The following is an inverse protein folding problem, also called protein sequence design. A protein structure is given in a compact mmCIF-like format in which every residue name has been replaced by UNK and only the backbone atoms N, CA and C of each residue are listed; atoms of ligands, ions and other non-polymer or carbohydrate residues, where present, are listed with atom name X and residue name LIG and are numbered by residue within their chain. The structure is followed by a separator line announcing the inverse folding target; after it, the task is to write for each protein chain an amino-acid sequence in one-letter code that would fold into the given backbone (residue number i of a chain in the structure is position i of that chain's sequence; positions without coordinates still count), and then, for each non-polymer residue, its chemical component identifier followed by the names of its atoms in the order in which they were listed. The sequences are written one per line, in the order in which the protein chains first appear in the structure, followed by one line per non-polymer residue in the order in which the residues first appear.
data_IF_218289841518
#
_entry.id   IF_218289841518
#
_cell.length_a   1.000
_cell.length_b   1.000
_cell.length_c   1.000
_cell.angle_alpha   90.00
_cell.angle_beta   90.00
_cell.angle_gamma   90.00
#
_symmetry.space_group_name_H-M   'P 1'
#
loop_
_entity.id
_entity.type
_entity.pdbx_description
1 polymer ?
#
# COMPACT_ATOMS: atom_id res chain seq x y z
N UNK A 1 21.61 -67.59 -37.16
CA UNK A 1 21.62 -66.43 -36.48
C UNK A 1 21.38 -65.64 -38.50
N UNK A 2 20.75 -64.30 -38.37
CA UNK A 2 20.72 -63.40 -37.77
C UNK A 2 18.76 -63.10 -38.54
N UNK A 3 17.99 -62.21 -37.64
CA UNK A 3 16.63 -61.69 -37.83
C UNK A 3 16.73 -59.55 -37.78
N UNK A 4 15.92 -59.10 -37.74
CA UNK A 4 15.05 -58.32 -38.78
C UNK A 4 15.13 -56.96 -38.90
N UNK A 5 14.35 -56.32 -40.37
CA UNK A 5 13.55 -55.03 -39.06
C UNK A 5 13.35 -53.98 -40.01
N UNK A 6 12.31 -53.90 -40.96
CA UNK A 6 11.63 -52.67 -41.21
C UNK A 6 12.17 -51.53 -41.59
N UNK A 7 11.96 -50.08 -42.18
CA UNK A 7 10.94 -48.84 -41.93
C UNK A 7 10.76 -48.23 -43.54
N UNK A 8 9.41 -48.42 -44.23
CA UNK A 8 9.44 -47.61 -45.23
C UNK A 8 8.91 -46.03 -44.91
N UNK A 9 9.66 -45.34 -45.94
CA UNK A 9 9.78 -44.49 -46.22
C UNK A 9 7.84 -43.50 -46.39
N UNK A 10 8.04 -41.98 -45.41
CA UNK A 10 7.02 -40.57 -46.15
C UNK A 10 5.97 -40.94 -46.34
N UNK A 11 4.79 -40.97 -45.55
CA UNK A 11 3.91 -39.59 -45.92
C UNK A 11 3.32 -38.78 -44.72
N UNK A 12 3.19 -37.77 -45.36
CA UNK A 12 2.67 -36.81 -44.50
C UNK A 12 0.99 -36.27 -44.71
N UNK A 13 -0.21 -36.25 -43.74
CA UNK A 13 -1.58 -36.20 -44.25
C UNK A 13 -1.36 -34.74 -43.70
N UNK A 14 -2.41 -33.87 -44.56
CA UNK A 14 -3.48 -32.73 -44.69
C UNK A 14 -4.84 -33.33 -44.72
N UNK A 15 -6.00 -33.59 -44.12
CA UNK A 15 -7.56 -33.43 -44.69
C UNK A 15 -8.33 -32.34 -45.09
N UNK A 16 -8.66 -32.15 -46.18
CA UNK A 16 -10.07 -32.36 -46.73
C UNK A 16 -11.37 -31.68 -45.51
N UNK A 17 -11.55 -30.04 -46.35
CA UNK A 17 -12.97 -29.97 -47.64
C UNK A 17 -14.01 -29.76 -46.78
N UNK A 18 -14.75 -28.77 -46.74
CA UNK A 18 -16.24 -27.92 -47.15
C UNK A 18 -17.27 -28.70 -46.88
N UNK A 19 -18.44 -27.56 -46.06
CA UNK A 19 -19.67 -27.63 -46.47
C UNK A 19 -20.70 -27.61 -45.74
N UNK A 20 -21.35 -26.75 -44.96
CA UNK A 20 -22.79 -26.56 -44.80
C UNK A 20 -23.35 -25.60 -43.63
N UNK A 21 -23.98 -24.53 -44.42
CA UNK A 21 -24.64 -23.42 -43.45
C UNK A 21 -25.37 -23.21 -42.67
N UNK A 22 -25.71 -22.74 -41.27
CA UNK A 22 -26.80 -23.07 -40.78
C UNK A 22 -26.70 -21.61 -39.63
N UNK A 23 -27.91 -20.58 -40.07
CA UNK A 23 -27.99 -19.35 -39.20
C UNK A 23 -28.16 -19.82 -37.79
N UNK A 24 -28.56 -18.18 -36.97
CA UNK A 24 -28.70 -18.21 -35.69
C UNK A 24 -27.56 -18.29 -34.34
N UNK A 25 -27.05 -17.40 -34.13
CA UNK A 25 -27.89 -16.10 -33.26
C UNK A 25 -27.61 -14.68 -33.20
N UNK A 26 -27.49 -14.13 -33.71
CA UNK A 26 -27.31 -12.32 -33.53
C UNK A 26 -27.88 -12.12 -32.14
N UNK A 27 -28.07 -12.14 -30.90
CA UNK A 27 -28.06 -11.70 -29.88
C UNK A 27 -27.60 -11.27 -28.60
N UNK A 28 -26.06 -11.28 -28.77
CA UNK A 28 -25.80 -11.13 -27.24
C UNK A 28 -24.10 -10.67 -27.98
N UNK A 29 -23.84 -9.39 -28.89
CA UNK A 29 -22.38 -8.85 -29.20
C UNK A 29 -22.73 -7.51 -29.00
N UNK A 30 -23.54 -6.95 -28.18
CA UNK A 30 -23.94 -5.51 -27.98
C UNK A 30 -23.66 -4.82 -26.79
N UNK A 31 -23.27 -5.33 -25.39
CA UNK A 31 -23.52 -5.09 -24.33
C UNK A 31 -22.33 -5.59 -23.38
N UNK A 32 -21.17 -6.39 -24.20
CA UNK A 32 -19.66 -6.44 -23.52
C UNK A 32 -19.31 -5.16 -24.01
N UNK A 33 -19.20 -4.76 -24.95
CA UNK A 33 -18.29 -3.75 -25.30
C UNK A 33 -18.33 -2.25 -24.79
N UNK A 34 -19.40 -1.95 -24.15
CA UNK A 34 -19.76 -0.41 -23.68
C UNK A 34 -19.38 -0.88 -22.04
N UNK A 35 -18.88 -2.25 -20.93
CA UNK A 35 -18.44 -1.47 -19.76
C UNK A 35 -17.23 -1.68 -20.05
N UNK A 36 -16.23 -2.48 -20.84
CA UNK A 36 -15.14 -1.88 -20.80
C UNK A 36 -14.03 -0.95 -21.22
N UNK A 37 -14.83 -0.18 -21.84
CA UNK A 37 -14.34 1.08 -22.67
C UNK A 37 -14.21 1.94 -21.54
N UNK A 38 -15.68 1.91 -20.71
CA UNK A 38 -16.01 2.64 -19.53
C UNK A 38 -15.10 2.74 -18.16
N UNK A 39 -14.40 0.89 -18.19
CA UNK A 39 -13.44 0.82 -17.15
C UNK A 39 -11.98 0.97 -17.77
N UNK A 40 -12.07 0.49 -18.89
CA UNK A 40 -10.51 1.54 -19.51
C UNK A 40 -10.44 2.77 -19.49
N UNK A 41 -10.99 3.75 -19.92
CA UNK A 41 -10.67 5.12 -19.70
C UNK A 41 -10.89 5.73 -18.64
N UNK A 42 -11.88 5.07 -17.42
CA UNK A 42 -11.59 5.54 -16.24
C UNK A 42 -10.05 4.94 -15.59
N UNK A 43 -9.50 4.05 -15.93
CA UNK A 43 -8.18 3.84 -15.89
C UNK A 43 -7.30 4.36 -16.40
N UNK A 44 -7.62 4.60 -17.87
CA UNK A 44 -6.79 5.86 -18.17
C UNK A 44 -6.85 7.50 -17.92
N UNK A 45 -7.97 7.86 -17.34
CA UNK A 45 -8.06 9.19 -16.66
C UNK A 45 -7.49 9.06 -14.89
N UNK A 46 -7.29 7.81 -14.44
CA UNK A 46 -6.66 8.04 -13.23
C UNK A 46 -5.24 7.67 -13.73
N UNK A 47 -4.93 7.35 -14.91
CA UNK A 47 -3.26 7.28 -14.95
C UNK A 47 -2.75 8.47 -15.89
N UNK A 48 -3.65 9.24 -16.25
CA UNK A 48 -3.23 10.45 -16.09
C UNK A 48 -3.15 11.85 -15.45
N UNK A 49 -2.98 11.67 -14.41
CA UNK A 49 -2.04 12.70 -13.14
C UNK A 49 -0.98 12.76 -13.77
N UNK A 50 -0.47 14.01 -14.42
CA UNK A 50 0.81 14.31 -14.47
C UNK A 50 1.93 14.31 -13.47
N UNK A 51 2.74 14.41 -14.15
CA UNK A 51 4.09 14.08 -12.31
C UNK A 51 3.98 15.20 -11.78
N UNK A 52 3.42 15.08 -10.62
CA UNK A 52 3.84 16.05 -9.60
C UNK A 52 4.93 15.34 -9.35
N UNK A 53 6.22 15.70 -8.67
CA UNK A 53 7.07 15.73 -8.10
C UNK A 53 6.82 15.68 -6.68
N UNK A 54 6.21 14.92 -6.48
CA UNK A 54 5.43 14.69 -4.60
C UNK A 54 6.81 14.77 -3.83
N UNK A 55 7.77 16.20 -3.94
CA UNK A 55 8.09 16.80 -2.68
C UNK A 55 7.28 16.71 -1.52
N UNK A 56 7.14 15.40 -0.86
CA UNK A 56 6.41 14.95 0.38
C UNK A 56 6.80 16.42 1.45
N UNK A 57 6.77 17.93 1.05
CA UNK A 57 6.96 19.33 1.75
C UNK A 57 5.24 18.87 3.20
N UNK A 58 6.07 18.03 3.70
CA UNK A 58 5.84 17.67 5.49
C UNK A 58 5.31 19.07 5.35
N UNK A 59 4.26 19.69 5.79
CA UNK A 59 4.37 21.45 6.63
C UNK A 59 4.13 21.05 7.89
N UNK A 60 5.61 21.53 8.37
CA UNK A 60 6.09 21.63 10.14
C UNK A 60 5.19 22.30 10.72
N UNK A 61 4.66 21.95 11.74
CA UNK A 61 3.81 23.29 12.50
C UNK A 61 4.11 23.44 14.07
N UNK A 62 5.28 23.29 14.28
CA UNK A 62 6.31 23.19 15.27
C UNK A 62 7.49 23.73 15.44
N UNK A 63 8.59 23.91 16.46
CA UNK A 63 9.57 24.47 16.17
C UNK A 63 10.34 23.23 16.67
N UNK A 64 10.09 22.01 16.87
CA UNK A 64 11.15 21.31 17.54
C UNK A 64 12.11 20.55 16.71
N UNK A 65 13.43 20.02 16.63
CA UNK A 65 13.66 19.28 15.81
C UNK A 65 13.68 17.66 16.36
N UNK A 66 13.70 17.10 15.21
CA UNK A 66 13.78 15.36 15.58
C UNK A 66 15.45 15.02 15.06
N UNK A 67 15.31 13.70 15.79
CA UNK A 67 16.55 13.23 15.54
C UNK A 67 16.67 11.90 15.18
N UNK A 68 17.54 11.79 14.61
CA UNK A 68 17.35 10.14 13.54
C UNK A 68 16.93 8.85 14.59
N UNK A 69 16.09 8.23 14.41
CA UNK A 69 15.79 7.11 15.38
C UNK A 69 14.64 7.72 16.26
N UNK A 70 13.77 9.26 16.44
CA UNK A 70 13.12 9.27 17.12
C UNK A 70 11.72 8.95 16.76
N UNK A 71 10.90 8.21 17.41
CA UNK A 71 9.74 7.65 17.54
C UNK A 71 8.58 7.94 18.26
N UNK A 72 7.24 7.70 17.46
CA UNK A 72 6.21 8.32 18.16
C UNK A 72 5.04 7.82 17.23
N UNK A 73 3.78 9.15 17.66
CA UNK A 73 2.93 9.30 16.76
C UNK A 73 3.37 10.13 15.77
N UNK A 74 2.64 9.96 14.28
CA UNK A 74 2.98 11.00 13.48
C UNK A 74 2.65 12.23 13.76
N UNK A 75 1.43 12.44 13.87
CA UNK A 75 0.65 13.86 14.05
C UNK A 75 1.76 14.55 15.35
N UNK A 76 2.41 13.68 16.67
CA UNK A 76 3.53 14.72 17.14
C UNK A 76 4.84 14.90 16.70
N UNK A 77 5.29 13.96 15.51
CA UNK A 77 6.30 13.98 14.74
C UNK A 77 6.42 15.32 13.49
N UNK A 78 4.99 15.68 13.51
CA UNK A 78 4.85 16.71 12.93
C UNK A 78 5.28 18.40 13.24
N UNK A 79 5.44 18.44 14.24
CA UNK A 79 5.27 19.38 15.45
C UNK A 79 7.22 19.69 15.35
N UNK A 80 7.93 18.39 14.56
CA UNK A 80 9.59 18.59 14.92
C UNK A 80 9.68 18.66 13.83
N UNK A 81 10.92 19.24 13.17
CA UNK A 81 11.45 19.30 11.65
C UNK A 81 12.94 18.22 11.92
N UNK A 82 12.85 17.78 10.86
CA UNK A 82 13.70 16.90 10.15
C UNK A 82 14.96 17.75 9.60
N UNK A 83 14.93 18.92 9.10
CA UNK A 83 15.85 19.84 8.60
C UNK A 83 16.14 19.60 6.83
N UNK A 84 15.00 18.70 6.56
CA UNK A 84 15.13 17.82 5.09
C UNK A 84 16.10 16.84 4.86
N UNK A 85 16.67 16.16 6.31
CA UNK A 85 17.94 14.91 5.80
C UNK A 85 16.84 14.26 6.52
N UNK A 86 15.73 14.15 7.49
CA UNK A 86 14.53 13.10 7.85
C UNK A 86 13.38 13.52 7.57
N UNK A 87 13.25 12.11 7.28
CA UNK A 87 11.49 11.58 6.80
C UNK A 87 11.07 10.69 7.86
N UNK A 88 9.76 10.67 7.95
CA UNK A 88 9.08 10.53 9.15
C UNK A 88 8.55 8.95 8.72
N UNK A 89 8.99 7.56 8.51
CA UNK A 89 8.66 6.48 7.76
C UNK A 89 7.35 6.31 8.92
N UNK A 90 6.34 5.89 8.46
CA UNK A 90 4.97 5.29 8.76
C UNK A 90 5.16 3.73 9.34
N UNK A 91 5.03 3.08 10.27
CA UNK A 91 5.35 1.71 10.51
C UNK A 91 3.84 1.29 11.72
N UNK A 92 3.11 0.64 10.79
CA UNK A 92 2.60 -0.39 9.21
C UNK A 92 2.85 1.37 8.46
N UNK A 93 3.12 0.87 7.08
CA UNK A 93 2.69 2.51 6.27
C UNK A 93 1.08 2.69 6.47
N UNK A 94 1.06 4.30 5.72
CA UNK A 94 -0.27 5.08 6.03
C UNK A 94 -1.34 4.04 5.45
N UNK A 95 -0.97 3.83 4.43
CA UNK A 95 -1.92 3.07 3.30
C UNK A 95 -2.35 1.94 3.62
N UNK A 96 -1.51 1.01 4.33
CA UNK A 96 -2.14 -0.40 5.01
C UNK A 96 -3.23 0.13 6.28
N UNK A 97 -2.59 1.15 6.98
CA UNK A 97 -3.99 1.45 8.20
C UNK A 97 -4.89 1.92 7.68
N UNK A 98 -5.28 3.06 6.26
CA UNK A 98 -6.04 3.22 5.97
C UNK A 98 -6.91 2.27 5.19
N UNK A 99 -6.27 0.82 4.74
CA UNK A 99 -6.91 -0.05 4.08
C UNK A 99 -7.45 -0.35 4.93
N UNK A 100 -6.71 -1.17 6.36
CA UNK A 100 -7.69 -2.02 7.06
C UNK A 100 -9.08 -1.17 8.21
N UNK A 101 -8.58 -0.11 7.67
CA UNK A 101 -9.81 0.98 8.25
C UNK A 101 -11.44 0.83 6.99
N UNK A 102 -11.09 0.99 5.74
CA UNK A 102 -11.57 0.64 4.90
C UNK A 102 -12.38 -0.48 5.13
N UNK A 103 -11.65 -1.69 5.52
CA UNK A 103 -12.75 -3.03 4.98
C UNK A 103 -13.17 -3.11 6.54
N UNK A 104 -12.79 -2.53 7.80
CA UNK A 104 -13.84 -2.64 9.11
C UNK A 104 -14.95 -1.79 8.44
N UNK A 105 -15.20 -0.86 7.91
CA UNK A 105 -16.11 -0.36 7.76
C UNK A 105 -17.34 -0.66 6.80
N UNK A 106 -16.56 -1.31 5.84
CA UNK A 106 -17.13 -2.34 4.71
C UNK A 106 -17.90 -3.22 5.57
N UNK A 107 -16.91 -4.25 6.48
CA UNK A 107 -17.56 -5.04 7.33
C UNK A 107 -18.80 -4.74 8.26
N UNK A 108 -18.74 -3.63 9.01
CA UNK A 108 -19.68 -3.25 9.58
C UNK A 108 -20.89 -2.50 8.56
N UNK A 109 -21.02 -2.33 7.40
CA UNK A 109 -21.96 -1.64 6.65
C UNK A 109 -22.12 -0.08 6.56
N UNK A 110 -20.65 0.33 7.24
CA UNK A 110 -21.05 1.64 7.75
C UNK A 110 -20.72 2.75 6.69
N UNK A 111 -21.37 3.49 6.12
CA UNK A 111 -20.86 4.39 5.18
C UNK A 111 -20.52 6.02 6.04
N UNK A 112 -19.34 6.73 5.87
CA UNK A 112 -19.17 7.91 6.01
C UNK A 112 -19.42 8.94 5.16
N UNK A 113 -19.94 9.98 6.17
CA UNK A 113 -20.31 11.21 5.52
C UNK A 113 -18.69 12.07 4.92
N UNK A 114 -19.00 12.64 4.03
CA UNK A 114 -17.88 13.60 3.15
C UNK A 114 -16.90 14.33 4.23
N UNK A 115 -17.41 14.79 5.57
CA UNK A 115 -16.54 15.55 6.77
C UNK A 115 -15.75 14.46 7.44
N UNK A 116 -16.09 13.37 7.33
CA UNK A 116 -16.27 12.43 8.19
C UNK A 116 -15.02 11.61 7.48
N UNK A 117 -15.15 11.88 6.63
CA UNK A 117 -14.39 10.78 5.70
C UNK A 117 -12.77 11.69 5.24
N UNK A 118 -12.89 12.55 5.13
CA UNK A 118 -11.10 13.50 5.10
C UNK A 118 -10.90 14.17 6.67
N UNK A 119 -11.75 13.82 7.52
CA UNK A 119 -11.49 13.30 8.96
C UNK A 119 -10.68 12.35 9.23
N UNK A 120 -10.96 10.94 8.72
CA UNK A 120 -10.43 9.99 9.09
C UNK A 120 -9.46 10.00 8.00
N UNK A 121 -9.38 9.85 6.72
CA UNK A 121 -8.51 9.47 5.73
C UNK A 121 -7.45 10.37 5.09
N UNK A 122 -7.96 11.85 4.93
CA UNK A 122 -7.48 12.65 4.82
C UNK A 122 -5.39 12.46 4.98
N UNK A 123 -4.72 13.22 4.37
CA UNK A 123 -3.14 13.13 4.41
C UNK A 123 -2.61 13.63 6.04
N UNK A 124 -3.50 14.48 6.54
CA UNK A 124 -3.89 14.86 7.81
C UNK A 124 -4.70 14.75 8.77
N UNK A 125 -5.74 13.44 8.23
CA UNK A 125 -6.39 12.91 9.04
C UNK A 125 -6.22 12.39 10.58
N UNK A 126 -7.11 11.81 10.74
CA UNK A 126 -6.42 11.00 12.32
C UNK A 126 -6.13 9.25 12.00
N UNK A 127 -6.17 8.51 11.07
CA UNK A 127 -5.81 7.61 11.07
C UNK A 127 -4.11 7.87 10.85
N UNK A 128 -3.83 8.83 9.71
CA UNK A 128 -2.29 9.24 9.77
C UNK A 128 -1.69 10.01 11.00
N UNK A 129 -2.39 10.99 11.56
CA UNK A 129 -1.81 11.33 12.59
C UNK A 129 -1.60 10.50 13.72
N UNK A 130 -2.22 9.19 14.19
CA UNK A 130 -2.30 8.48 15.19
C UNK A 130 -1.27 6.93 14.70
N UNK A 131 -1.21 7.10 13.50
CA UNK A 131 0.18 6.10 13.46
C UNK A 131 1.21 6.15 13.96
N UNK A 132 1.93 5.04 13.95
CA UNK A 132 3.45 5.35 14.75
C UNK A 132 4.21 5.69 13.09
N UNK A 133 5.29 6.08 13.78
CA UNK A 133 6.46 6.92 12.59
C UNK A 133 7.73 6.46 13.50
N UNK A 134 8.79 6.74 12.47
CA UNK A 134 10.17 6.66 13.20
C UNK A 134 10.78 7.07 12.18
N UNK A 135 11.83 8.59 12.58
CA UNK A 135 12.57 9.44 12.25
C UNK A 135 13.66 8.49 11.68
N UNK A 136 13.84 8.54 10.24
CA UNK A 136 15.11 7.90 9.45
C UNK A 136 15.62 8.93 8.23
N UNK A 137 17.03 8.64 8.12
CA UNK A 137 17.36 9.24 7.31
C UNK A 137 16.33 9.45 5.44
N UNK A 138 16.72 10.50 5.10
CA UNK A 138 15.14 10.47 3.95
C UNK A 138 16.18 9.37 3.22
N UNK A 139 17.56 9.50 2.97
CA UNK A 139 18.10 8.57 1.64
C UNK A 139 17.25 7.15 2.00
N UNK A 140 17.64 6.76 3.31
CA UNK A 140 17.54 4.84 3.62
C UNK A 140 16.19 4.90 3.44
N UNK A 141 15.18 5.43 4.04
CA UNK A 141 13.86 6.21 3.28
C UNK A 141 13.99 5.73 1.92
N UNK A 142 13.89 6.28 1.27
CA UNK A 142 14.43 6.78 -0.27
C UNK A 142 14.60 5.53 -0.58
N UNK A 143 15.68 4.34 -0.52
CA UNK A 143 16.09 3.56 -1.07
C UNK A 143 15.78 2.08 -0.64
N UNK A 144 15.76 1.84 1.01
CA UNK A 144 14.85 0.63 1.47
C UNK A 144 13.74 0.73 2.01
N UNK A 145 13.07 1.58 2.29
CA UNK A 145 11.73 1.61 3.01
C UNK A 145 10.71 1.24 1.51
N UNK A 146 10.08 -0.51 1.41
CA UNK A 146 9.30 -1.03 0.44
C UNK A 146 7.88 -0.33 0.40
N UNK A 147 7.75 0.34 1.05
CA UNK A 147 6.26 1.43 0.97
C UNK A 147 6.24 2.70 0.97
N UNK A 148 7.67 3.27 0.54
CA UNK A 148 8.05 4.35 0.01
C UNK A 148 7.49 4.78 -1.49
N UNK A 149 6.88 5.62 -1.80
CA UNK A 149 6.74 6.18 -2.91
C UNK A 149 5.81 5.20 -4.07
N UNK A 150 6.31 5.09 -4.67
CA UNK A 150 5.29 4.26 -5.95
C UNK A 150 5.46 2.20 -5.21
N UNK A 151 6.48 2.21 -4.40
CA UNK A 151 6.84 0.96 -4.21
C UNK A 151 5.52 -0.11 -3.60
N UNK A 152 4.75 0.85 -2.60
CA UNK A 152 2.87 0.38 -2.11
C UNK A 152 2.01 0.27 -3.04
N UNK A 153 2.87 -1.25 -3.58
CA UNK A 153 1.45 -1.52 -4.58
C UNK A 153 0.06 -1.71 -3.88
N UNK A 154 -0.85 -1.86 -4.52
CA UNK A 154 -2.21 -1.85 -4.40
C UNK A 154 -2.60 -3.69 -3.46
N UNK A 155 -1.77 -4.45 -4.25
CA UNK A 155 -1.65 -5.71 -3.97
C UNK A 155 -1.32 -5.66 -2.50
N UNK A 156 -0.13 -5.32 -2.49
CA UNK A 156 0.63 -5.35 -0.78
C UNK A 156 0.44 -4.50 0.16
N UNK A 157 -1.16 -3.12 -0.37
CA UNK A 157 -1.76 -2.24 0.92
C UNK A 157 -2.37 -3.68 1.01
N UNK A 158 -3.34 -4.15 0.53
CA UNK A 158 -4.16 -5.15 1.08
C UNK A 158 -4.07 -6.28 1.38
N UNK A 159 -2.46 -6.90 1.18
CA UNK A 159 -2.09 -7.90 1.78
C UNK A 159 -1.64 -7.36 3.46
N UNK A 160 -0.97 -6.29 3.69
CA UNK A 160 -0.55 -5.69 4.89
C UNK A 160 -1.79 -4.95 5.75
N UNK A 161 -3.13 -5.21 4.83
CA UNK A 161 -4.03 -4.42 6.04
C UNK A 161 -4.85 -5.45 6.63
N UNK A 162 -4.34 -6.90 5.71
CA UNK A 162 -4.92 -8.00 6.92
C UNK A 162 -4.16 -8.55 7.95
N UNK A 163 -2.90 -7.92 8.23
CA UNK A 163 -1.94 -8.77 9.38
C UNK A 163 -1.06 -7.49 8.82
N UNK A 164 -1.40 -6.33 9.90
CA UNK A 164 -0.80 -5.05 10.48
C UNK A 164 0.69 -5.18 11.50
N UNK A 165 0.53 -6.01 11.65
CA UNK A 165 1.71 -6.47 13.09
C UNK A 165 3.02 -6.89 12.11
N UNK A 166 2.81 -8.20 11.35
CA UNK A 166 3.33 -8.56 10.09
C UNK A 166 3.77 -7.19 9.14
N UNK A 167 3.11 -6.66 8.95
CA UNK A 167 3.22 -5.68 7.90
C UNK A 167 4.98 -4.70 8.63
N UNK A 168 4.35 -4.15 9.81
CA UNK A 168 5.21 -3.86 10.82
C UNK A 168 6.84 -4.09 10.96
N UNK A 169 6.81 -5.27 11.17
CA UNK A 169 7.67 -6.30 11.41
C UNK A 169 8.56 -6.10 10.21
N UNK A 170 8.15 -6.63 8.84
CA UNK A 170 8.34 -6.56 8.12
C UNK A 170 9.04 -4.89 7.58
N UNK A 171 8.47 -3.95 7.68
CA UNK A 171 8.37 -2.79 7.06
C UNK A 171 9.76 -2.17 7.82
N UNK A 172 9.65 -2.32 9.18
CA UNK A 172 11.12 -1.97 10.06
C UNK A 172 12.30 -3.12 9.85
N UNK A 173 12.38 -4.39 9.65
CA UNK A 173 13.27 -5.27 9.16
C UNK A 173 13.97 -4.97 8.06
N UNK A 174 13.46 -4.17 7.22
CA UNK A 174 14.00 -4.29 5.55
C UNK A 174 14.49 -2.89 5.96
N UNK A 175 14.59 -1.84 6.93
CA UNK A 175 15.70 -0.72 7.52
C UNK A 175 16.88 -1.33 8.09
N UNK A 176 16.48 -2.21 8.91
CA UNK A 176 17.55 -2.56 9.95
C UNK A 176 18.41 -3.46 9.44
N UNK A 177 17.82 -4.47 8.18
CA UNK A 177 18.45 -5.33 7.45
C UNK A 177 19.46 -4.89 6.31
N UNK A 178 19.01 -3.35 5.81
CA UNK A 178 19.43 -2.84 4.87
C UNK A 178 20.99 -2.26 4.78
N UNK A 179 22.04 -2.94 3.73
CA UNK A 179 23.52 -2.36 3.50
C UNK A 179 23.23 -1.11 2.83
N UNK A 180 24.30 -0.34 3.29
CA UNK A 180 24.59 0.75 3.05
C UNK A 180 23.92 1.97 3.73
N UNK A 181 23.41 2.09 4.40
CA UNK A 181 22.11 2.99 4.88
C UNK A 181 23.20 3.79 5.98
N UNK A 182 22.84 5.01 5.50
CA UNK A 182 23.42 6.30 6.18
C UNK A 182 23.04 6.55 7.41
N UNK A 183 22.18 5.68 8.04
CA UNK A 183 22.11 5.78 9.51
C UNK A 183 23.65 5.20 10.54
N UNK A 184 23.82 6.11 11.32
CA UNK A 184 25.37 5.76 12.04
C UNK A 184 24.79 5.03 13.21
N UNK A 185 25.98 4.51 14.44
CA UNK A 185 25.42 3.64 15.06
C UNK A 185 24.34 4.66 15.92
N UNK A 186 24.16 5.30 16.94
CA UNK A 186 23.52 6.21 17.43
C UNK A 186 22.06 5.99 17.03
N UNK A 187 22.04 6.41 15.78
CA UNK A 187 20.38 6.33 15.27
C UNK A 187 20.01 4.94 15.00
N UNK A 188 21.14 3.44 14.68
CA UNK A 188 20.37 2.75 14.64
C UNK A 188 20.24 1.92 15.94
N UNK A 189 20.80 2.33 16.80
CA UNK A 189 20.47 1.46 18.51
C UNK A 189 19.02 1.98 18.46
N UNK A 190 18.36 3.60 18.08
CA UNK A 190 17.35 4.42 18.46
C UNK A 190 16.51 3.70 17.31
N UNK A 191 16.40 3.49 16.49
CA UNK A 191 15.62 3.10 15.34
C UNK A 191 15.03 1.90 16.10
N UNK A 192 15.93 0.83 16.33
CA UNK A 192 16.11 -0.58 17.01
C UNK A 192 14.81 -0.68 17.74
N UNK A 193 15.38 0.15 19.32
CA UNK A 193 14.68 0.60 20.01
C UNK A 193 12.99 0.55 19.82
N UNK A 194 13.04 1.92 18.80
CA UNK A 194 11.51 1.96 18.27
C UNK A 194 10.90 1.10 17.66
N UNK A 195 11.48 0.27 16.75
CA UNK A 195 11.03 -0.36 15.87
C UNK A 195 10.21 -2.26 16.54
N UNK A 196 11.23 -2.42 17.38
CA UNK A 196 11.26 -3.46 18.96
C UNK A 196 9.72 -2.91 19.50
N UNK A 197 9.08 -1.37 20.05
CA UNK A 197 8.15 -1.00 20.58
C UNK A 197 6.88 -1.46 19.88
N UNK A 198 7.11 -0.76 18.17
CA UNK A 198 6.32 -1.03 17.27
C UNK A 198 5.94 -2.58 16.99
N UNK A 199 6.75 -3.12 17.11
CA UNK A 199 6.67 -4.82 16.75
C UNK A 199 5.98 -5.46 17.79
N UNK A 200 5.87 -5.06 19.11
CA UNK A 200 5.01 -5.70 20.55
C UNK A 200 3.45 -5.43 20.21
N UNK A 201 2.78 -4.29 19.06
CA UNK A 201 1.73 -3.86 18.94
C UNK A 201 1.00 -5.07 17.65
N UNK A 202 0.33 -5.60 18.43
CA UNK A 202 -0.36 -6.95 17.60
C UNK A 202 -1.65 -6.60 16.92
N UNK A 203 -1.70 -7.42 15.80
CA UNK A 203 -2.91 -6.82 14.62
C UNK A 203 -4.13 -6.38 15.40
N UNK A 204 -4.66 -7.74 16.76
CA UNK A 204 -5.79 -7.12 17.11
C UNK A 204 -5.79 -5.82 18.19
N UNK A 205 -4.85 -5.21 18.48
CA UNK A 205 -5.11 -3.84 18.79
C UNK A 205 -4.48 -3.14 17.79
N UNK A 206 -4.01 -3.11 16.98
CA UNK A 206 -4.14 -1.93 15.34
C UNK A 206 -5.29 -2.02 15.40
N UNK A 207 -6.62 -3.22 15.15
CA UNK A 207 -7.51 -3.00 14.66
C UNK A 207 -8.57 -2.39 15.78
N UNK A 208 -8.13 -2.98 17.06
CA UNK A 208 -9.19 -1.89 17.80
C UNK A 208 -9.14 -0.22 17.72
N UNK A 209 -7.59 0.31 17.64
CA UNK A 209 -7.20 1.36 18.05
C UNK A 209 -8.14 1.96 16.59
N UNK A 210 -8.16 1.52 15.42
CA UNK A 210 -8.71 1.56 14.25
C UNK A 210 -10.56 1.77 14.34
N UNK A 211 -10.41 1.20 14.92
CA UNK A 211 -12.26 0.92 15.61
C UNK A 211 -12.57 2.57 16.39
N UNK A 212 -11.67 2.99 17.86
CA UNK A 212 -11.62 3.99 18.41
C UNK A 212 -12.04 4.89 17.42
N UNK A 213 -10.65 5.23 16.49
CA UNK A 213 -10.74 6.38 15.37
C UNK A 213 -11.86 6.95 14.75
N UNK A 214 -13.04 5.41 13.77
CA UNK A 214 -14.14 5.11 13.14
C UNK A 214 -14.68 5.88 14.24
N UNK A 215 -14.90 5.77 15.34
CA UNK A 215 -16.08 5.68 16.44
C UNK A 215 -15.69 7.35 16.97
N UNK A 216 -14.43 7.60 17.05
CA UNK A 216 -14.35 9.33 17.00
C UNK A 216 -15.46 10.04 15.64
N UNK A 217 -14.46 9.85 15.19
CA UNK A 217 -14.84 10.61 13.86
C UNK A 217 -16.98 10.65 13.31
N UNK A 218 -17.39 9.55 14.12
CA UNK A 218 -18.67 9.28 13.50
C UNK A 218 -19.35 10.14 14.76
N UNK A 219 -18.61 10.39 15.80
CA UNK A 219 -19.58 10.91 17.13
C UNK A 219 -19.27 12.43 17.30
N UNK A 220 -18.14 13.05 16.23
CA UNK A 220 -17.64 14.12 16.31
C UNK A 220 -17.30 15.39 15.55
N UNK A 221 -17.41 14.51 14.08
CA UNK A 221 -17.69 15.51 12.87
C UNK A 221 -18.83 15.43 12.64
N UNK A 222 -19.74 16.92 12.89
CA UNK A 222 -20.71 16.84 11.53
C UNK A 222 -20.34 17.38 10.99
N UNK A 223 -21.48 17.05 9.24
CA UNK A 223 -21.17 18.09 8.41
C UNK A 223 -21.13 18.87 8.29
#
# INVERSE_FOLDING_TARGET
MPLPLILAGMAVEELVVWGLGLLATSYVAANAAKGTAKVLQQAMENAQSTPTTQTDTTTIVGKGRMDCGDGGKYGDMLKKTGNGKLDRDHVPSKAALQQAARDLLKEAGIKLKAGQEAALFGDNGLIAKEGRAIAIPKKDHQQHSETYGRRNSPEKINGDAKDLQKAAERDTKTIEDAEGKEMDDECAEKYKKEADDIRKKTHAEYMQDLKKLIKNVMQNVKD
#
